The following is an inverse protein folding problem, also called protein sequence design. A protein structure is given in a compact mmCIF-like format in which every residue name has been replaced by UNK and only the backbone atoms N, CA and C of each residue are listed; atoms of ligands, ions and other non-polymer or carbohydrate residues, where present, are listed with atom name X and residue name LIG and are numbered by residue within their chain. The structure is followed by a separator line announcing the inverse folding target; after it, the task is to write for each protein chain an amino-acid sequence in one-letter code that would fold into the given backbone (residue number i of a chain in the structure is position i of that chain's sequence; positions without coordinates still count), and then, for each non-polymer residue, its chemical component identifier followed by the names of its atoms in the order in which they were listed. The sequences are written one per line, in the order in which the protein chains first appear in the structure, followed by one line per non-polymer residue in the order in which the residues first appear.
data_IF_601610542593
#
_entry.id   IF_601610542593
#
_cell.length_a   1.000
_cell.length_b   1.000
_cell.length_c   1.000
_cell.angle_alpha   90.00
_cell.angle_beta   90.00
_cell.angle_gamma   90.00
#
_symmetry.space_group_name_H-M   'P 1'
#
loop_
_entity.id
_entity.type
_entity.pdbx_description
1 polymer ?
#
# COMPACT_ATOMS: atom_id res chain seq x y z
N UNK A 1 54.84 -1.12 9.16
CA UNK A 1 54.55 -0.30 10.30
C UNK A 1 53.71 0.11 8.61
N UNK A 2 52.21 0.18 8.47
CA UNK A 2 51.17 1.13 7.41
C UNK A 2 51.63 2.03 8.13
N UNK A 3 51.94 3.62 7.13
CA UNK A 3 51.64 4.98 7.94
C UNK A 3 49.73 4.95 8.18
N UNK A 4 50.15 5.76 9.33
CA UNK A 4 48.91 6.51 9.47
C UNK A 4 47.98 6.79 8.59
N UNK A 5 48.47 7.76 7.63
CA UNK A 5 47.92 8.11 6.79
C UNK A 5 47.15 6.93 5.68
N UNK A 6 47.55 6.10 5.91
CA UNK A 6 47.04 4.60 4.86
C UNK A 6 45.80 4.34 5.37
N UNK A 7 45.83 4.08 6.60
CA UNK A 7 44.89 3.27 7.53
C UNK A 7 43.87 4.31 7.52
N UNK A 8 43.89 5.85 7.90
CA UNK A 8 42.70 6.49 7.68
C UNK A 8 42.22 6.65 6.45
N UNK A 9 42.58 6.95 5.16
CA UNK A 9 42.23 6.54 3.92
C UNK A 9 41.48 4.90 3.62
N UNK A 10 41.94 4.43 3.83
CA UNK A 10 41.07 3.32 4.06
C UNK A 10 39.70 2.45 4.94
N UNK A 11 40.04 3.73 6.15
CA UNK A 11 38.82 3.92 6.90
C UNK A 11 37.65 4.84 6.39
N UNK A 12 37.85 5.70 6.12
CA UNK A 12 36.96 6.50 5.62
C UNK A 12 35.94 6.46 4.62
N UNK A 13 36.75 5.40 3.15
CA UNK A 13 36.06 4.64 2.21
C UNK A 13 35.37 3.08 2.71
N UNK A 14 35.75 2.81 4.16
CA UNK A 14 35.16 1.83 4.63
C UNK A 14 33.62 2.21 5.12
N UNK A 15 33.58 3.63 5.48
CA UNK A 15 32.34 4.42 6.27
C UNK A 15 31.24 4.84 5.41
N UNK A 16 31.26 4.85 3.93
CA UNK A 16 30.63 5.56 2.74
C UNK A 16 29.27 4.57 2.33
N UNK A 17 29.24 3.28 2.10
CA UNK A 17 28.81 2.48 1.74
C UNK A 17 27.69 1.83 2.18
N UNK A 18 27.30 1.97 3.39
CA UNK A 18 25.83 1.34 4.04
C UNK A 18 24.93 2.24 4.65
N UNK A 19 24.26 2.79 3.47
CA UNK A 19 22.71 3.26 3.69
C UNK A 19 22.32 1.80 3.19
N UNK A 20 21.82 1.53 4.39
CA UNK A 20 20.19 0.51 4.39
C UNK A 20 19.50 1.20 3.86
N UNK A 21 18.82 0.93 2.26
CA UNK A 21 17.89 1.64 2.14
C UNK A 21 16.88 0.59 2.28
N UNK A 22 16.06 0.92 3.04
CA UNK A 22 14.99 -0.20 3.68
C UNK A 22 13.89 -0.22 2.06
N UNK A 23 13.98 -1.69 1.74
CA UNK A 23 13.14 -1.78 0.43
C UNK A 23 12.12 -1.93 1.09
N UNK A 24 11.58 -0.60 0.71
CA UNK A 24 9.79 -0.52 0.44
C UNK A 24 9.50 -1.64 -0.42
N UNK A 25 8.46 -2.28 -0.01
CA UNK A 25 8.37 -3.56 -1.12
C UNK A 25 7.15 -2.53 -2.01
N UNK A 26 7.49 -2.39 -3.32
CA UNK A 26 6.91 -1.25 -4.07
C UNK A 26 6.13 -1.95 -5.74
N UNK A 27 5.67 -2.10 -6.13
CA UNK A 27 5.27 -2.50 -7.56
C UNK A 27 4.93 -1.06 -7.98
N UNK A 28 4.77 -1.14 -9.26
CA UNK A 28 4.24 -0.29 -10.71
C UNK A 28 3.91 -0.93 -12.01
N UNK A 29 3.31 -0.37 -12.50
CA UNK A 29 2.26 -0.55 -13.97
C UNK A 29 1.07 -1.65 -13.36
N UNK A 30 0.98 -1.81 -12.21
CA UNK A 30 -0.37 -2.61 -11.44
C UNK A 30 -1.90 -2.07 -12.24
N UNK A 31 -2.43 -3.18 -12.57
CA UNK A 31 -3.81 -2.83 -12.89
C UNK A 31 -4.90 -2.55 -11.64
N UNK A 32 -5.67 -1.69 -11.43
CA UNK A 32 -6.29 -1.23 -9.91
C UNK A 32 -8.02 -1.26 -10.65
N UNK A 33 -8.57 -2.18 -10.24
CA UNK A 33 -10.16 -1.98 -10.79
C UNK A 33 -10.95 -1.64 -9.48
N UNK A 34 -12.06 -1.41 -9.62
CA UNK A 34 -13.33 -0.88 -8.93
C UNK A 34 -14.35 -2.27 -7.76
N UNK A 35 -14.87 -2.47 -6.85
CA UNK A 35 -15.63 -2.68 -6.62
C UNK A 35 -16.93 -1.43 -5.58
N UNK A 36 -18.15 -1.57 -5.57
CA UNK A 36 -18.54 -0.56 -4.51
C UNK A 36 -18.91 -1.09 -3.07
N UNK A 37 -18.12 -1.23 -2.25
CA UNK A 37 -17.84 -2.48 -1.28
C UNK A 37 -18.96 -1.61 0.03
N UNK A 38 -18.66 -0.20 0.05
CA UNK A 38 -19.91 0.81 1.13
C UNK A 38 -19.41 0.66 2.42
N UNK A 39 -18.04 0.81 2.56
CA UNK A 39 -17.59 0.41 4.09
C UNK A 39 -18.45 1.54 4.96
N UNK A 40 -18.72 2.04 4.89
CA UNK A 40 -19.12 3.28 6.24
C UNK A 40 -20.63 2.54 5.86
N UNK A 41 -21.05 2.00 4.89
CA UNK A 41 -22.90 1.25 5.59
C UNK A 41 -22.79 0.10 6.02
N UNK A 42 -21.61 -0.59 5.84
CA UNK A 42 -21.06 -2.03 6.39
C UNK A 42 -20.34 -2.07 7.89
N UNK A 43 -20.25 -0.53 8.60
CA UNK A 43 -19.92 -0.71 9.63
C UNK A 43 -17.92 -0.77 9.53
N UNK A 44 -17.38 -0.67 8.55
CA UNK A 44 -16.38 -1.28 8.06
C UNK A 44 -16.24 -2.51 8.00
N UNK A 45 -16.81 -3.69 7.93
CA UNK A 45 -16.70 -5.01 8.30
C UNK A 45 -17.03 -5.38 6.49
N UNK A 46 -15.96 -5.36 5.65
CA UNK A 46 -15.78 -5.80 4.92
C UNK A 46 -16.44 -7.60 4.49
N UNK A 47 -15.72 -8.40 5.61
CA UNK A 47 -16.96 -9.85 5.07
C UNK A 47 -18.15 -9.60 5.01
N UNK A 48 -18.79 -8.70 5.45
CA UNK A 48 -20.38 -8.79 4.84
C UNK A 48 -20.34 -8.68 3.73
N UNK A 49 -19.79 -8.08 2.98
CA UNK A 49 -19.62 -7.42 1.40
C UNK A 49 -18.97 -8.83 0.51
N UNK A 50 -18.66 -9.45 1.08
CA UNK A 50 -17.86 -10.26 0.16
C UNK A 50 -16.68 -10.39 -0.46
N UNK A 51 -15.57 -9.59 0.03
CA UNK A 51 -14.60 -9.56 0.21
C UNK A 51 -13.93 -10.95 0.11
N UNK A 52 -13.23 -11.34 -1.06
CA UNK A 52 -13.23 -12.94 -1.16
C UNK A 52 -12.51 -14.08 -0.24
N UNK A 53 -11.59 -13.63 0.59
CA UNK A 53 -10.30 -13.79 1.48
C UNK A 53 -10.77 -13.21 2.77
N UNK A 54 -11.35 -12.06 3.22
CA UNK A 54 -11.81 -11.37 4.40
C UNK A 54 -11.65 -12.16 5.55
N UNK A 55 -12.10 -13.64 5.55
CA UNK A 55 -12.59 -14.54 6.32
C UNK A 55 -11.61 -15.33 7.43
N UNK A 56 -10.12 -14.41 7.07
CA UNK A 56 -9.00 -14.52 8.00
C UNK A 56 -8.34 -12.85 8.59
N UNK A 57 -8.55 -11.97 8.36
CA UNK A 57 -8.35 -10.79 8.90
C UNK A 57 -9.49 -9.58 9.26
N UNK A 58 -10.56 -9.42 8.63
CA UNK A 58 -11.55 -8.52 9.00
C UNK A 58 -12.13 -8.88 10.08
N UNK A 59 -11.98 -9.92 11.46
CA UNK A 59 -12.22 -9.97 12.70
C UNK A 59 -10.87 -9.89 13.76
N UNK A 60 -9.67 -9.12 13.17
CA UNK A 60 -8.76 -8.86 14.08
C UNK A 60 -8.84 -7.24 14.53
N UNK A 61 -8.98 -7.38 15.93
CA UNK A 61 -9.19 -5.81 16.36
C UNK A 61 -8.18 -4.82 15.91
N UNK A 62 -8.30 -3.51 15.78
CA UNK A 62 -7.67 -2.76 14.88
C UNK A 62 -6.29 -2.36 15.68
N UNK A 63 -5.60 -3.04 16.72
CA UNK A 63 -4.53 -2.41 17.31
C UNK A 63 -4.16 -4.04 18.15
N UNK A 64 -2.97 -4.31 17.84
CA UNK A 64 -1.93 -5.41 18.29
C UNK A 64 -2.75 -7.16 18.27
N UNK A 65 -2.29 -7.68 17.54
CA UNK A 65 -1.61 -8.73 18.00
C UNK A 65 -0.11 -9.24 16.77
N UNK A 66 0.65 -9.03 17.17
CA UNK A 66 2.01 -9.51 16.91
C UNK A 66 1.96 -10.08 15.16
N UNK A 67 2.42 -8.96 13.97
CA UNK A 67 2.59 -9.22 13.02
C UNK A 67 3.80 -8.33 12.56
N UNK A 68 4.87 -8.23 13.12
CA UNK A 68 5.89 -7.47 13.34
C UNK A 68 6.53 -7.47 11.80
N UNK A 69 5.67 -7.27 10.85
CA UNK A 69 6.41 -7.30 9.39
C UNK A 69 5.58 -7.60 8.26
N UNK A 70 4.47 -7.02 8.39
CA UNK A 70 3.35 -6.78 7.36
C UNK A 70 3.03 -5.51 7.18
N UNK A 71 2.68 -4.00 6.52
CA UNK A 71 2.55 -3.11 6.61
C UNK A 71 0.79 -3.13 6.47
N UNK A 72 0.19 -2.68 6.99
CA UNK A 72 -1.40 -2.89 6.76
C UNK A 72 -1.74 -1.39 5.94
N UNK A 73 -0.87 -0.54 5.54
CA UNK A 73 -0.99 0.58 4.65
C UNK A 73 -0.35 0.08 3.42
N UNK A 74 -0.83 0.82 2.17
CA UNK A 74 -0.32 0.86 1.00
C UNK A 74 -0.48 1.93 0.71
N UNK A 75 0.06 3.07 -0.01
CA UNK A 75 -0.11 4.68 -0.61
C UNK A 75 0.04 3.68 -2.29
N UNK A 76 -1.18 4.20 -3.11
CA UNK A 76 -1.49 4.17 -4.21
C UNK A 76 -1.29 5.06 -5.19
N UNK A 77 -0.75 5.15 -5.99
CA UNK A 77 -0.91 6.66 -7.34
C UNK A 77 -1.20 6.30 -8.68
N UNK A 78 -2.16 7.17 -9.02
CA UNK A 78 -2.54 7.34 -10.29
C UNK A 78 -1.33 7.41 -11.67
N UNK A 79 -0.78 6.91 -12.12
CA UNK A 79 0.50 6.87 -12.99
C UNK A 79 -0.12 7.61 -14.14
N UNK A 80 -1.58 8.33 -14.26
CA UNK A 80 -1.78 8.76 -15.34
C UNK A 80 -1.85 10.61 -14.83
N UNK A 81 -2.55 11.11 -13.58
CA UNK A 81 -2.44 12.17 -12.81
C UNK A 81 -2.17 12.17 -12.13
N UNK A 82 -0.96 11.07 -11.19
CA UNK A 82 -0.04 11.32 -10.14
C UNK A 82 -0.62 11.89 -9.01
N UNK A 83 -2.19 11.36 -9.22
CA UNK A 83 -3.14 11.22 -7.77
C UNK A 83 -2.87 10.51 -6.83
N UNK A 84 -2.93 10.36 -5.37
CA UNK A 84 -2.10 9.62 -4.49
C UNK A 84 -3.25 9.32 -3.49
N UNK A 85 -3.00 8.63 -2.78
CA UNK A 85 -4.07 7.97 -1.53
C UNK A 85 -3.76 6.65 -0.78
N UNK A 86 -3.66 7.14 0.60
CA UNK A 86 -3.14 5.40 1.77
C UNK A 86 -4.53 5.00 1.65
N UNK A 87 -4.56 3.60 2.20
CA UNK A 87 -5.31 3.26 1.99
C UNK A 87 -5.32 1.43 3.07
N UNK A 88 -5.97 0.95 3.78
CA UNK A 88 -6.05 -0.12 4.48
C UNK A 88 -5.79 -1.55 3.75
N UNK A 89 -5.33 -2.17 3.98
CA UNK A 89 -5.14 -3.66 3.09
C UNK A 89 -6.14 -4.28 3.84
N UNK A 90 -7.07 -4.84 3.17
CA UNK A 90 -8.18 -5.36 4.20
C UNK A 90 -8.09 -7.42 3.76
N UNK A 91 -7.74 -7.88 2.63
CA UNK A 91 -7.32 -8.75 2.28
C UNK A 91 -6.66 -8.88 0.81
N UNK A 92 -5.55 -10.10 1.16
CA UNK A 92 -4.07 -10.96 0.24
C UNK A 92 -4.47 -11.90 -0.36
N UNK A 93 -5.65 -11.80 -1.61
CA UNK A 93 -5.92 -13.24 -2.47
C UNK A 93 -5.11 -12.68 -3.44
N UNK A 94 -4.36 -13.17 -4.37
CA UNK A 94 -3.45 -12.95 -5.08
C UNK A 94 -4.07 -13.01 -6.74
N UNK A 95 -3.98 -12.22 -7.56
CA UNK A 95 -3.87 -12.49 -8.92
C UNK A 95 -3.09 -11.13 -10.34
N UNK A 96 -2.57 -10.61 -9.20
CA UNK A 96 -1.52 -9.51 -9.60
C UNK A 96 -2.07 -8.17 -9.89
N UNK A 97 -3.24 -7.59 -9.04
CA UNK A 97 -4.20 -6.39 -9.94
C UNK A 97 -4.19 -6.00 -7.75
N UNK A 98 -4.79 -4.93 -7.96
CA UNK A 98 -5.67 -4.26 -6.64
C UNK A 98 -7.23 -4.04 -6.94
N UNK A 99 -8.30 -4.40 -6.06
CA UNK A 99 -9.51 -3.80 -6.50
C UNK A 99 -9.80 -2.91 -4.96
N UNK A 100 -10.27 -1.40 -5.56
CA UNK A 100 -10.43 -0.15 -4.81
C UNK A 100 -12.05 -0.38 -4.66
N UNK A 101 -12.04 0.26 -3.21
CA UNK A 101 -13.57 0.47 -2.95
C UNK A 101 -13.91 2.03 -3.86
N UNK A 102 -15.15 1.71 -4.49
CA UNK A 102 -15.05 2.80 -5.48
C UNK A 102 -15.44 4.67 -5.16
N UNK A 103 -15.75 4.36 -4.21
CA UNK A 103 -16.47 5.73 -3.38
C UNK A 103 -15.21 6.29 -2.66
N UNK A 104 -14.55 5.29 -1.80
CA UNK A 104 -13.35 5.87 -0.72
C UNK A 104 -12.13 5.77 -1.37
N UNK A 105 -11.80 5.12 -2.43
CA UNK A 105 -10.27 5.17 -2.89
C UNK A 105 -9.88 5.51 -4.23
N UNK A 106 -10.98 4.65 -5.67
CA UNK A 106 -10.95 4.58 -7.22
C UNK A 106 -11.07 6.33 -6.91
N UNK A 107 -12.55 6.53 -7.14
CA UNK A 107 -12.97 7.60 -7.58
C UNK A 107 -12.40 9.03 -6.95
N UNK A 108 -11.16 8.56 -6.20
CA UNK A 108 -10.37 9.82 -5.04
C UNK A 108 -8.95 9.84 -5.90
N UNK A 109 -8.48 8.89 -7.01
CA UNK A 109 -7.45 9.13 -7.64
C UNK A 109 -7.84 8.95 -8.74
N UNK A 110 -8.76 8.95 -9.43
CA UNK A 110 -9.27 9.21 -10.94
C UNK A 110 -9.74 10.52 -11.51
N UNK A 111 -9.07 11.56 -11.00
CA UNK A 111 -9.82 12.47 -11.26
C UNK A 111 -10.00 13.15 -12.71
N UNK A 112 -9.05 12.48 -13.31
CA UNK A 112 -9.16 12.41 -14.81
C UNK A 112 -10.63 11.62 -15.69
N UNK A 113 -11.26 10.86 -14.69
CA UNK A 113 -12.08 10.24 -14.80
C UNK A 113 -12.00 9.11 -16.06
N UNK A 114 -10.30 8.60 -16.30
CA UNK A 114 -10.53 7.46 -17.64
C UNK A 114 -10.51 6.49 -16.78
N UNK A 115 -9.95 6.68 -15.34
CA UNK A 115 -10.09 5.06 -14.74
C UNK A 115 -11.63 4.50 -14.85
N UNK A 116 -12.33 5.16 -14.62
CA UNK A 116 -13.85 4.54 -14.96
C UNK A 116 -14.42 4.22 -16.09
N UNK A 117 -13.84 5.08 -17.15
CA UNK A 117 -14.55 4.52 -19.26
C UNK A 117 -13.60 3.76 -19.13
N UNK A 118 -12.33 3.42 -18.70
CA UNK A 118 -11.66 2.52 -18.78
C UNK A 118 -11.82 1.00 -18.24
N UNK A 119 -12.61 0.75 -16.94
CA UNK A 119 -12.84 0.09 -16.29
C UNK A 119 -11.57 -0.20 -15.16
N UNK A 120 -10.64 0.66 -15.08
CA UNK A 120 -9.41 0.17 -14.08
C UNK A 120 -8.67 1.69 -14.36
N UNK A 121 -7.58 1.47 -13.76
CA UNK A 121 -6.38 1.96 -13.46
C UNK A 121 -5.28 1.97 -13.77
N UNK A 122 -4.10 2.13 -13.77
CA UNK A 122 -2.76 1.93 -14.35
C UNK A 122 -2.26 2.43 -12.85
N UNK A 123 -1.97 2.12 -11.75
CA UNK A 123 -1.17 2.35 -10.41
C UNK A 123 0.12 1.90 -10.10
N UNK A 124 0.96 2.83 -9.09
CA UNK A 124 2.19 2.37 -8.29
C UNK A 124 1.81 2.40 -7.47
N UNK A 125 2.13 1.18 -6.37
CA UNK A 125 1.81 1.22 -4.79
C UNK A 125 3.41 0.81 -4.10
N UNK A 126 3.46 1.26 -2.94
CA UNK A 126 4.05 1.12 -2.28
C UNK A 126 3.45 0.67 -0.51
N UNK A 127 4.01 -0.04 0.49
CA UNK A 127 4.16 -0.51 1.23
C UNK A 127 4.17 0.65 2.43
N UNK A 128 3.58 1.03 3.06
CA UNK A 128 3.52 2.07 4.39
C UNK A 128 3.36 1.83 5.81
N UNK A 129 3.48 2.08 6.33
CA UNK A 129 3.41 2.71 8.14
C UNK A 129 2.06 3.29 8.00
N UNK A 130 1.28 3.64 8.58
CA UNK A 130 0.15 4.67 9.10
C UNK A 130 0.69 5.13 10.21
N UNK A 131 1.50 6.75 10.45
CA UNK A 131 1.53 7.14 11.39
C UNK A 131 -0.02 8.08 12.52
N UNK A 132 -0.82 8.35 10.79
CA UNK A 132 -1.98 8.73 12.07
C UNK A 132 -3.22 8.11 11.14
N UNK A 133 -4.01 7.08 12.34
CA UNK A 133 -5.07 6.34 11.62
C UNK A 133 -6.26 6.83 11.41
N UNK A 134 -6.21 8.52 11.86
CA UNK A 134 -7.61 9.17 11.81
C UNK A 134 -7.91 9.57 10.15
N UNK A 135 -6.43 9.01 9.73
CA UNK A 135 -6.55 9.91 7.91
C UNK A 135 -6.87 8.55 6.76
N UNK A 136 -7.03 7.64 7.29
CA UNK A 136 -7.17 5.85 6.14
C UNK A 136 -8.39 5.72 6.45
N UNK A 137 -9.40 6.02 5.92
CA UNK A 137 -10.43 5.62 5.14
C UNK A 137 -10.83 4.45 4.38
N UNK A 138 -9.92 4.34 3.90
CA UNK A 138 -10.13 3.57 2.50
C UNK A 138 -9.52 2.09 1.91
N UNK A 139 -10.26 1.50 1.13
CA UNK A 139 -10.29 -0.44 1.46
C UNK A 139 -9.74 -0.74 0.47
N UNK A 140 -8.93 -1.46 0.23
CA UNK A 140 -8.45 -2.35 -0.51
C UNK A 140 -8.67 -4.20 -0.49
N UNK A 141 -8.89 -4.58 -1.60
CA UNK A 141 -8.81 -6.02 -1.62
C UNK A 141 -7.91 -5.97 -3.00
N UNK A 142 -6.87 -6.85 -2.26
CA UNK A 142 -6.23 -7.65 -3.66
C UNK A 142 -6.69 -8.47 -4.34
N UNK A 143 -6.71 -8.89 -5.47
CA UNK A 143 -7.20 -10.02 -6.34
C UNK A 143 -6.19 -10.56 -6.97
#
# INVERSE_FOLDING_TARGET
MGSVREIALVALLLFAVTAAVAAQDVATGVRATYHLYQPALNNWELNAVGAYCSTWDATKPHLNEISSNISDYMQVTNTATGDEITVRIVDQCGNGGLDLDYDTAFSVIDTDRQGYENGHLIVDYEFVDCEDESSVQNVIQSN
#
